data_IF_749275674496
#
_entry.id   IF_749275674496
#
_cell.length_a   1.000
_cell.length_b   1.000
_cell.length_c   1.000
_cell.angle_alpha   90.00
_cell.angle_beta   90.00
_cell.angle_gamma   90.00
#
_symmetry.space_group_name_H-M   'P 1'
#
loop_
_entity.id
_entity.type
_entity.pdbx_description
1 polymer ?
#
# COMPACT_ATOMS: atom_id res chain seq x y z
N UNK A 1 32.96 -7.81 15.21
CA UNK A 1 32.11 -6.82 15.75
C UNK A 1 32.07 -5.78 14.47
N UNK A 2 30.77 -5.62 13.99
CA UNK A 2 30.73 -4.83 13.45
C UNK A 2 30.17 -3.31 13.54
N UNK A 3 30.73 -2.84 13.62
CA UNK A 3 30.19 -1.17 13.97
C UNK A 3 28.84 -0.77 12.57
N UNK A 4 27.56 -0.79 13.67
CA UNK A 4 26.86 -0.23 13.59
C UNK A 4 26.77 1.50 13.13
N UNK A 5 27.13 1.90 11.52
CA UNK A 5 26.95 2.89 11.27
C UNK A 5 25.45 3.74 11.66
N UNK A 6 25.67 4.38 12.38
CA UNK A 6 24.34 4.93 12.75
C UNK A 6 24.26 6.16 11.87
N UNK A 7 23.23 6.08 10.32
CA UNK A 7 23.38 6.70 9.45
C UNK A 7 22.51 8.08 10.31
N UNK A 8 22.86 8.98 10.74
CA UNK A 8 22.18 10.24 10.81
C UNK A 8 21.13 10.18 9.67
N UNK A 9 19.73 10.92 9.93
CA UNK A 9 19.16 11.17 9.34
C UNK A 9 19.03 12.73 8.25
N UNK A 10 19.11 12.60 7.24
CA UNK A 10 19.20 14.18 6.53
C UNK A 10 18.75 15.03 7.13
N UNK A 11 17.77 15.30 8.02
CA UNK A 11 16.49 16.12 8.37
C UNK A 11 17.06 16.19 9.80
N UNK A 12 18.36 15.51 10.13
CA UNK A 12 18.36 15.63 11.67
C UNK A 12 18.20 16.82 12.24
N UNK A 13 17.85 17.25 13.54
CA UNK A 13 17.55 18.65 13.43
C UNK A 13 17.26 19.49 12.74
N UNK A 14 16.57 19.51 11.55
CA UNK A 14 15.77 20.05 10.76
C UNK A 14 14.03 20.35 11.19
N UNK A 15 13.73 21.41 11.21
CA UNK A 15 12.14 21.19 10.85
C UNK A 15 11.42 21.72 9.86
N UNK A 16 11.45 20.32 9.24
CA UNK A 16 10.49 20.06 7.45
C UNK A 16 9.69 20.86 7.77
N UNK A 17 8.98 21.88 7.36
CA UNK A 17 8.05 22.32 7.19
C UNK A 17 6.88 21.02 6.91
N UNK A 18 5.52 21.25 5.98
CA UNK A 18 4.96 20.64 5.22
C UNK A 18 5.75 20.22 3.51
N UNK A 19 6.02 18.98 3.65
CA UNK A 19 5.79 18.58 2.30
C UNK A 19 4.56 18.75 1.20
N UNK A 20 5.03 19.57 0.09
CA UNK A 20 4.30 19.26 -0.64
C UNK A 20 3.67 18.12 -1.59
N UNK A 21 2.25 17.95 -1.79
CA UNK A 21 1.22 17.05 -2.00
C UNK A 21 1.99 16.73 -3.33
N UNK A 22 1.75 15.61 -4.09
CA UNK A 22 2.30 14.97 -5.10
C UNK A 22 1.83 15.52 -6.24
N UNK A 23 2.41 15.99 -7.40
CA UNK A 23 1.14 16.60 -8.66
C UNK A 23 0.62 15.09 -9.10
N UNK A 24 -0.48 15.58 -9.90
CA UNK A 24 -1.02 14.51 -10.73
C UNK A 24 0.21 14.07 -12.04
N UNK A 25 1.06 14.82 -12.51
CA UNK A 25 2.28 14.41 -13.33
C UNK A 25 3.23 13.39 -12.64
N UNK A 26 3.25 13.79 -11.66
CA UNK A 26 4.08 12.91 -10.58
C UNK A 26 3.91 11.71 -10.21
N UNK A 27 2.21 11.34 -9.83
CA UNK A 27 1.55 9.99 -9.83
C UNK A 27 1.43 9.44 -10.53
N UNK A 28 1.34 9.74 -11.94
CA UNK A 28 1.48 9.59 -13.35
C UNK A 28 3.20 8.64 -14.06
N UNK A 29 4.14 9.57 -13.89
CA UNK A 29 5.33 8.80 -13.62
C UNK A 29 5.49 8.06 -12.70
N UNK A 30 5.31 8.11 -11.72
CA UNK A 30 5.40 6.76 -10.91
C UNK A 30 4.34 5.69 -11.48
N UNK A 31 3.79 5.75 -11.58
CA UNK A 31 2.93 4.71 -12.59
C UNK A 31 3.49 3.86 -13.41
N UNK A 32 3.73 4.76 -14.38
CA UNK A 32 4.44 4.77 -15.58
C UNK A 32 5.10 3.24 -15.33
N UNK A 33 6.21 4.32 -14.12
CA UNK A 33 7.32 3.71 -13.78
C UNK A 33 7.73 2.48 -13.56
N UNK A 34 6.46 1.91 -12.55
CA UNK A 34 5.97 0.42 -12.22
C UNK A 34 5.42 -0.14 -12.95
N UNK A 35 4.49 0.18 -13.76
CA UNK A 35 4.55 -0.49 -14.90
C UNK A 35 5.56 -1.45 -15.65
N UNK A 36 6.39 -0.20 -16.60
CA UNK A 36 7.27 -0.34 -16.85
C UNK A 36 8.54 -1.60 -16.49
N UNK A 37 8.30 -1.54 -15.07
CA UNK A 37 9.15 -2.38 -14.16
C UNK A 37 8.12 -3.86 -13.69
N UNK A 38 7.09 -3.75 -14.20
CA UNK A 38 6.17 -5.07 -14.19
C UNK A 38 6.03 -5.21 -12.79
N UNK A 39 6.47 -4.29 -11.85
CA UNK A 39 6.08 -4.01 -10.19
C UNK A 39 5.05 -4.56 -9.83
N UNK A 40 4.43 -5.53 -10.16
CA UNK A 40 2.54 -5.80 -9.65
C UNK A 40 2.12 -5.02 -8.62
N UNK A 41 2.88 -5.57 -7.33
CA UNK A 41 2.41 -5.70 -5.88
C UNK A 41 2.48 -4.23 -5.61
N UNK A 42 3.60 -3.49 -6.12
CA UNK A 42 4.00 -2.27 -5.44
C UNK A 42 3.29 -1.44 -6.53
N UNK A 43 3.06 -1.76 -7.66
CA UNK A 43 1.66 -0.95 -8.72
C UNK A 43 0.41 -1.40 -8.18
N UNK A 44 0.04 -1.68 -7.39
CA UNK A 44 -1.65 -1.88 -6.36
C UNK A 44 -0.88 -1.81 -5.48
N UNK A 45 -0.08 -1.55 -4.98
CA UNK A 45 -0.22 -0.97 -3.19
C UNK A 45 0.12 0.77 -3.71
N UNK A 46 0.94 1.08 -4.41
CA UNK A 46 0.65 3.00 -4.87
C UNK A 46 -1.07 2.97 -5.23
N UNK A 47 -1.61 2.54 -6.20
CA UNK A 47 -2.66 2.59 -6.49
C UNK A 47 -3.92 2.28 -5.79
N UNK A 48 -3.74 1.62 -4.47
CA UNK A 48 -4.98 1.51 -3.26
C UNK A 48 -4.60 2.63 -2.40
N UNK A 49 -2.80 3.23 -2.36
CA UNK A 49 -2.69 4.24 -1.19
C UNK A 49 -3.12 5.63 -1.95
N UNK A 50 -3.12 5.64 -2.78
CA UNK A 50 -3.67 6.58 -3.12
C UNK A 50 -5.38 7.01 -3.14
N UNK A 51 -6.28 5.63 -3.48
CA UNK A 51 -7.24 5.93 -3.56
C UNK A 51 -8.45 6.18 -1.93
N UNK A 52 -6.96 5.40 -1.30
CA UNK A 52 -7.98 5.25 0.36
C UNK A 52 -7.35 6.01 1.02
N UNK A 53 -6.55 6.75 0.52
CA UNK A 53 -5.62 7.99 1.93
C UNK A 53 -5.43 7.69 2.89
N UNK A 54 -5.56 6.97 3.44
CA UNK A 54 -5.37 6.34 4.60
C UNK A 54 -3.78 6.03 5.22
N UNK A 55 -3.55 6.39 6.75
CA UNK A 55 -2.33 6.45 7.08
C UNK A 55 -1.59 5.17 6.57
N UNK A 56 -0.09 5.43 6.59
CA UNK A 56 0.37 4.04 6.35
C UNK A 56 0.15 2.66 6.50
N UNK A 57 -0.31 2.69 8.29
CA UNK A 57 -0.16 1.52 9.05
C UNK A 57 -1.78 1.10 8.48
N UNK A 58 -2.80 1.29 7.73
CA UNK A 58 -3.86 0.96 7.47
C UNK A 58 -3.57 -0.30 6.52
N UNK A 59 -3.32 0.15 5.12
CA UNK A 59 -3.46 -0.46 3.97
C UNK A 59 -2.46 -1.84 4.61
N UNK A 60 -1.25 -1.66 5.20
CA UNK A 60 -0.62 -2.78 5.65
C UNK A 60 -1.66 -3.69 6.40
N UNK A 61 -2.75 -3.56 6.87
CA UNK A 61 -3.47 -4.16 7.31
C UNK A 61 -4.47 -4.82 6.38
N UNK A 62 -4.83 -4.38 6.08
CA UNK A 62 -5.93 -5.05 4.40
C UNK A 62 -5.73 -6.79 4.17
N UNK A 63 -6.72 -7.57 4.37
CA UNK A 63 -6.92 -8.44 3.50
C UNK A 63 -7.69 -8.73 2.78
N UNK A 64 -7.27 -9.83 1.66
CA UNK A 64 -8.03 -10.22 -0.09
C UNK A 64 -9.61 -10.02 0.87
N UNK A 65 -10.25 -10.41 1.24
CA UNK A 65 -11.74 -10.41 2.06
C UNK A 65 -12.16 -9.18 2.01
N UNK A 66 -11.25 -8.00 2.31
CA UNK A 66 -11.53 -6.80 2.60
C UNK A 66 -12.08 -5.93 1.40
N UNK A 67 -11.23 -6.35 -0.16
CA UNK A 67 -11.25 -5.74 -1.04
C UNK A 67 -12.01 -7.04 -1.72
N UNK A 68 -12.39 -7.91 -1.95
CA UNK A 68 -12.65 -8.75 -3.16
C UNK A 68 -13.84 -9.35 -2.75
N UNK A 69 -15.10 -9.56 -3.18
CA UNK A 69 -16.32 -10.71 -2.78
C UNK A 69 -16.26 -11.50 -4.57
N UNK A 70 -15.92 -12.98 -4.06
CA UNK A 70 -15.82 -14.23 -5.19
C UNK A 70 -14.03 -13.80 -5.79
N UNK A 71 -14.32 -13.79 -6.88
CA UNK A 71 -12.96 -13.49 -8.11
C UNK A 71 -13.15 -11.90 -8.29
N UNK A 72 -14.15 -10.99 -7.87
CA UNK A 72 -14.30 -9.93 -8.02
C UNK A 72 -13.15 -8.77 -6.80
N UNK A 73 -11.92 -7.79 -7.68
CA UNK A 73 -12.17 -6.69 -6.50
C UNK A 73 -13.09 -5.45 -6.36
N UNK A 74 -14.07 -5.16 -5.23
CA UNK A 74 -14.79 -4.20 -4.87
C UNK A 74 -14.54 -2.78 -5.56
N UNK A 75 -15.56 -2.18 -5.96
CA UNK A 75 -15.40 -0.44 -6.28
C UNK A 75 -15.51 0.28 -5.15
N UNK A 76 -15.48 -0.53 -3.79
CA UNK A 76 -15.52 0.28 -2.69
C UNK A 76 -14.99 -1.06 -1.55
N UNK A 77 -13.76 -0.43 -0.77
CA UNK A 77 -13.40 -1.06 0.71
C UNK A 77 -13.45 -0.86 2.20
N UNK A 78 -13.93 -1.57 2.76
CA UNK A 78 -13.94 -0.70 4.20
C UNK A 78 -12.72 -1.20 5.14
N UNK A 79 -12.09 -0.30 5.72
CA UNK A 79 -11.35 -0.77 7.11
C UNK A 79 -11.20 0.13 7.88
N UNK A 80 -11.14 -0.96 9.36
CA UNK A 80 -10.82 0.12 10.68
C UNK A 80 -10.02 0.62 10.64
N UNK A 81 -10.01 2.20 10.65
CA UNK A 81 -8.67 2.62 11.08
C UNK A 81 -8.28 2.42 12.39
N UNK A 82 -7.10 2.57 12.15
CA UNK A 82 -6.34 1.91 12.98
C UNK A 82 -6.15 2.26 14.82
N UNK A 83 -6.27 3.97 14.30
CA UNK A 83 -6.15 5.10 15.64
C UNK A 83 -6.98 4.98 16.02
N UNK A 84 -8.25 5.71 15.27
CA UNK A 84 -9.63 5.81 15.67
C UNK A 84 -10.42 4.90 15.82
N UNK A 85 -10.23 3.55 15.71
CA UNK A 85 -11.01 2.48 15.55
C UNK A 85 -12.54 2.98 15.07
N UNK A 86 -12.78 3.52 13.54
CA UNK A 86 -14.19 4.15 12.82
C UNK A 86 -13.89 2.99 11.71
N UNK A 87 -15.08 2.27 11.34
CA UNK A 87 -14.68 1.98 9.75
C UNK A 87 -14.79 3.58 9.44
N UNK A 88 -14.11 3.10 7.82
CA UNK A 88 -13.76 3.96 6.71
C UNK A 88 -13.78 3.16 6.03
N UNK A 89 -15.12 3.61 4.38
CA UNK A 89 -15.00 3.09 3.61
C UNK A 89 -14.70 3.80 2.64
N UNK A 90 -13.97 3.32 1.52
CA UNK A 90 -13.07 4.53 0.37
C UNK A 90 -13.67 3.76 -0.91
N UNK A 91 -13.48 4.27 -1.97
CA UNK A 91 -13.77 4.00 -3.77
C UNK A 91 -12.05 2.97 -3.72
N UNK A 92 -12.41 2.25 -4.68
CA UNK A 92 -11.42 1.86 -5.22
C UNK A 92 -11.52 1.95 -6.76
N UNK A 93 -10.58 2.90 -7.40
CA UNK A 93 -11.10 3.14 -8.75
C UNK A 93 -10.64 1.94 -9.58
N UNK A 94 -11.03 1.96 -10.72
CA UNK A 94 -10.66 1.14 -11.93
C UNK A 94 -9.64 0.12 -11.73
N UNK A 95 -8.46 1.71 -12.26
CA UNK A 95 -7.10 0.65 -11.91
C UNK A 95 -5.89 0.28 -10.73
N UNK A 96 -7.16 0.76 -9.50
CA UNK A 96 -6.56 0.18 -8.61
C UNK A 96 -7.55 -1.50 -8.97
N UNK A 97 -8.40 -1.36 -8.87
CA UNK A 97 -8.89 -2.91 -9.13
C UNK A 97 -8.59 -3.81 -10.15
N UNK A 98 -7.86 -2.93 -11.13
CA UNK A 98 -7.05 -4.01 -12.27
C UNK A 98 -5.67 -4.31 -11.65
N UNK A 99 -5.12 -3.16 -11.00
CA UNK A 99 -3.57 -3.57 -10.17
C UNK A 99 -3.63 -4.86 -9.09
N UNK A 100 -5.08 -4.59 -8.69
CA UNK A 100 -5.07 -5.43 -7.09
C UNK A 100 -5.62 -6.59 -7.42
N UNK A 101 -6.47 -6.91 -8.60
CA UNK A 101 -6.75 -8.21 -8.85
C UNK A 101 -5.81 -9.11 -9.46
N UNK A 102 -4.71 -7.87 -10.51
CA UNK A 102 -3.32 -9.09 -10.96
C UNK A 102 -2.20 -9.46 -9.81
N UNK A 103 -2.01 -8.76 -9.21
CA UNK A 103 -1.63 -9.13 -7.55
C UNK A 103 -1.89 -10.00 -6.96
N UNK A 104 -3.22 -9.88 -6.69
CA UNK A 104 -3.86 -11.42 -5.89
C UNK A 104 -3.90 -13.17 -6.72
N UNK A 105 -3.64 -12.92 -8.04
CA UNK A 105 -3.67 -13.80 -8.94
C UNK A 105 -2.03 -14.18 -9.11
N UNK A 106 -0.96 -13.16 -9.32
CA UNK A 106 0.13 -13.48 -9.11
C UNK A 106 1.05 -14.03 -7.96
N UNK A 107 0.25 -13.47 -6.72
CA UNK A 107 0.58 -13.67 -5.36
C UNK A 107 0.01 -15.31 -4.94
N UNK A 108 -1.25 -15.71 -5.59
CA UNK A 108 -2.23 -16.56 -5.36
C UNK A 108 -2.92 -16.42 -3.65
N UNK A 109 -2.58 -15.14 -3.75
CA UNK A 109 -3.36 -15.00 -2.46
C UNK A 109 -5.15 -15.29 -2.16
N UNK A 110 -4.76 -16.14 -0.76
CA UNK A 110 -6.14 -16.31 -0.33
C UNK A 110 -7.21 -15.11 0.79
N UNK A 111 -8.16 -15.58 0.70
CA UNK A 111 -8.98 -14.34 1.27
C UNK A 111 -8.86 -14.32 3.04
N UNK A 112 -8.24 -14.93 3.47
CA UNK A 112 -7.93 -15.23 4.63
C UNK A 112 -6.31 -14.59 4.68
N UNK A 113 -5.41 -14.11 3.97
CA UNK A 113 -3.98 -13.36 4.06
C UNK A 113 -4.18 -12.04 3.95
N UNK A 114 -3.02 -10.96 4.68
CA UNK A 114 -3.18 -10.35 3.91
C UNK A 114 -3.24 -9.93 2.39
N UNK A 115 -3.38 -8.88 2.44
CA UNK A 115 -3.41 -8.53 1.09
C UNK A 115 -1.90 -7.92 0.26
N UNK A 116 -1.20 -7.06 1.36
CA UNK A 116 0.11 -6.82 1.18
C UNK A 116 1.05 -7.92 2.31
N UNK A 117 1.46 -9.24 1.58
CA UNK A 117 2.45 -9.78 2.85
C UNK A 117 3.81 -9.38 3.04
N UNK A 118 4.34 -9.42 3.90
CA UNK A 118 5.84 -9.07 3.76
C UNK A 118 6.77 -9.32 3.51
N UNK A 119 7.74 -8.84 2.67
CA UNK A 119 8.70 -9.54 1.51
C UNK A 119 9.63 -10.72 2.72
N UNK A 120 9.75 -9.98 3.71
CA UNK A 120 10.24 -11.10 4.84
C UNK A 120 9.72 -12.19 5.11
N UNK A 121 9.93 -13.45 5.37
CA UNK A 121 9.60 -14.52 5.82
C UNK A 121 9.16 -14.71 7.15
N UNK A 122 9.72 -14.31 8.22
CA UNK A 122 9.08 -13.89 9.99
C UNK A 122 8.74 -12.82 10.20
N UNK A 123 7.76 -12.14 9.08
CA UNK A 123 6.53 -11.32 8.98
C UNK A 123 5.52 -10.97 8.23
N UNK A 124 4.19 -10.90 8.89
CA UNK A 124 2.97 -11.56 8.07
C UNK A 124 2.77 -10.02 7.04
N UNK A 125 3.39 -9.04 7.70
CA UNK A 125 2.94 -8.00 6.50
C UNK A 125 4.27 -6.99 6.19
N UNK A 126 3.56 -5.86 5.54
CA UNK A 126 4.98 -5.05 5.31
C UNK A 126 5.42 -4.40 6.21
N UNK A 127 6.55 -3.96 7.25
CA UNK A 127 6.66 -3.43 7.70
C UNK A 127 7.01 -1.86 7.56
N UNK A 128 6.29 -1.09 9.06
CA UNK A 128 6.40 0.52 9.04
C UNK A 128 7.56 1.31 9.39
N UNK A 129 8.65 -0.07 10.08
CA UNK A 129 10.04 0.49 10.41
C UNK A 129 10.78 -0.27 9.68
#
# INVERSE_FOLDING_TARGET
MGSIQNREPWNKDKLIGQKPPLKPKDVWAIRIHLQNAHAVRDLALFNLAIDSKLRGCDPVNLHVRDVTHGNQVLPRAMIMQSKTKRPVQFEVTAPARTAVAAWIEKGRLRSDQYLFPSRLSRSLHISTR
#
